data_IF_164738080845
#
_entry.id   IF_164738080845
#
_cell.length_a   1.000
_cell.length_b   1.000
_cell.length_c   1.000
_cell.angle_alpha   90.00
_cell.angle_beta   90.00
_cell.angle_gamma   90.00
#
_symmetry.space_group_name_H-M   'P 1'
#
loop_
_entity.id
_entity.type
_entity.pdbx_description
1 polymer ?
#
# COMPACT_ATOMS: atom_id res chain seq x y z
N UNK A 1 -17.53 55.22 59.34
CA UNK A 1 -17.39 56.45 58.92
C UNK A 1 -17.37 55.77 56.75
N UNK A 2 -18.49 55.33 56.52
CA UNK A 2 -19.75 56.59 56.48
C UNK A 2 -19.99 57.08 55.32
N UNK A 3 -20.51 57.07 54.09
CA UNK A 3 -21.69 56.84 54.23
C UNK A 3 -22.20 56.63 52.81
N UNK A 4 -23.40 55.86 51.84
CA UNK A 4 -24.41 55.94 51.70
C UNK A 4 -24.55 56.84 50.39
N UNK A 5 -25.23 56.05 49.16
CA UNK A 5 -26.94 56.46 49.15
C UNK A 5 -27.00 56.67 47.59
N UNK A 6 -27.14 55.26 47.16
CA UNK A 6 -28.74 55.25 46.68
C UNK A 6 -29.58 56.43 45.63
N UNK A 7 -30.10 55.80 44.64
CA UNK A 7 -31.36 55.92 44.07
C UNK A 7 -31.69 56.16 42.18
N UNK A 8 -32.06 54.99 42.26
CA UNK A 8 -33.28 55.01 40.99
C UNK A 8 -33.99 56.04 41.13
N UNK A 9 -35.04 56.16 40.04
CA UNK A 9 -35.57 55.69 38.57
C UNK A 9 -36.00 57.15 38.25
N UNK A 10 -36.43 56.99 37.01
CA UNK A 10 -37.51 56.93 36.17
C UNK A 10 -37.23 56.42 34.32
N UNK A 11 -38.38 55.81 34.27
CA UNK A 11 -39.71 56.10 32.81
C UNK A 11 -39.96 57.15 32.87
N UNK A 12 -40.81 57.86 31.90
CA UNK A 12 -41.49 57.21 31.09
C UNK A 12 -41.69 58.01 29.61
N UNK A 13 -42.31 57.31 28.84
CA UNK A 13 -43.30 57.94 27.24
C UNK A 13 -43.18 57.90 26.24
N UNK A 14 -43.87 57.44 25.17
CA UNK A 14 -45.12 56.89 24.87
C UNK A 14 -45.03 57.45 23.41
N UNK A 15 -45.48 57.12 22.55
CA UNK A 15 -46.42 57.12 21.83
C UNK A 15 -45.83 57.28 19.80
N UNK A 16 -46.17 56.05 19.35
CA UNK A 16 -47.13 55.67 18.67
C UNK A 16 -46.82 55.30 17.14
N UNK A 17 -47.21 54.46 16.48
CA UNK A 17 -48.25 53.45 15.45
C UNK A 17 -47.61 53.30 14.65
N UNK A 18 -48.22 52.14 14.63
CA UNK A 18 -48.47 50.86 14.03
C UNK A 18 -48.92 51.27 12.64
N UNK A 19 -48.02 50.62 11.15
CA UNK A 19 -49.18 50.44 10.17
C UNK A 19 -48.87 49.00 9.67
N UNK A 20 -49.67 48.02 9.58
CA UNK A 20 -49.67 46.82 8.89
C UNK A 20 -49.48 47.11 7.63
N UNK A 21 -48.83 46.63 6.54
CA UNK A 21 -48.95 45.89 5.86
C UNK A 21 -48.20 44.92 4.92
N UNK A 22 -49.11 43.91 4.59
CA UNK A 22 -48.59 42.61 4.22
C UNK A 22 -47.58 42.62 2.34
N UNK A 23 -47.39 41.99 2.23
CA UNK A 23 -46.03 41.19 0.56
C UNK A 23 -45.02 40.35 1.25
N UNK A 24 -45.98 38.98 0.60
CA UNK A 24 -45.70 37.74 -0.13
C UNK A 24 -44.29 37.67 -0.19
N UNK A 25 -43.73 36.42 -0.10
CA UNK A 25 -42.42 35.81 0.05
C UNK A 25 -42.10 35.33 -1.31
N UNK A 26 -40.82 36.54 -1.98
CA UNK A 26 -40.59 36.28 -3.57
C UNK A 26 -38.98 35.41 -3.25
N UNK A 27 -39.05 34.29 -3.47
CA UNK A 27 -37.90 33.20 -3.28
C UNK A 27 -36.62 34.08 -4.49
N UNK A 28 -35.69 34.42 -4.06
CA UNK A 28 -34.23 34.81 -4.32
C UNK A 28 -33.39 34.70 -3.77
N UNK A 29 -32.49 33.28 -4.18
CA UNK A 29 -31.31 33.38 -3.70
C UNK A 29 -30.32 34.12 -3.96
N UNK A 30 -30.00 35.44 -3.25
CA UNK A 30 -28.89 36.51 -3.03
C UNK A 30 -27.51 35.32 -3.44
N UNK A 31 -26.91 35.56 -4.52
CA UNK A 31 -25.75 34.94 -4.53
C UNK A 31 -24.65 36.24 -3.59
N UNK A 32 -24.33 35.75 -2.96
CA UNK A 32 -24.03 36.50 -1.97
C UNK A 32 -22.16 36.77 -2.78
N UNK A 33 -22.18 37.60 -3.19
CA UNK A 33 -21.10 37.82 -3.94
C UNK A 33 -19.72 38.27 -2.91
N UNK A 34 -18.77 37.14 -2.90
CA UNK A 34 -17.75 37.90 -1.90
C UNK A 34 -17.42 39.67 -2.03
N UNK A 35 -17.25 39.90 -1.09
CA UNK A 35 -16.67 41.36 -1.69
C UNK A 35 -15.37 41.05 -1.83
N UNK A 36 -14.89 42.35 -2.05
CA UNK A 36 -13.40 42.04 -2.72
C UNK A 36 -11.69 41.92 -1.34
N UNK A 37 -12.54 42.46 -0.57
CA UNK A 37 -11.86 42.55 0.84
C UNK A 37 -11.75 40.95 1.40
N UNK A 38 -13.02 40.49 1.17
CA UNK A 38 -12.91 38.74 1.59
C UNK A 38 -12.53 37.79 0.45
N UNK A 39 -12.49 37.85 -0.85
CA UNK A 39 -11.84 37.63 -1.54
C UNK A 39 -10.26 38.45 -1.43
N UNK A 40 -10.07 39.15 -1.39
CA UNK A 40 -8.04 39.44 -0.81
C UNK A 40 -7.95 38.42 0.14
N UNK A 41 -8.38 38.25 1.38
CA UNK A 41 -8.07 37.68 2.87
C UNK A 41 -8.00 36.10 2.48
N UNK A 42 -9.18 35.47 1.34
CA UNK A 42 -8.73 34.24 0.88
C UNK A 42 -7.77 33.79 0.46
N UNK A 43 -7.41 34.91 -0.55
CA UNK A 43 -6.05 34.61 -1.64
C UNK A 43 -4.84 35.35 -0.41
N UNK A 44 -5.02 35.44 1.10
CA UNK A 44 -3.56 35.74 1.43
C UNK A 44 -2.84 36.69 1.06
N UNK A 45 -3.62 37.78 0.66
CA UNK A 45 -3.55 39.38 0.25
C UNK A 45 -3.30 40.36 1.17
N UNK A 46 -3.43 40.25 2.13
CA UNK A 46 -3.62 40.52 3.63
C UNK A 46 -2.01 41.58 3.49
N UNK A 47 -2.36 42.67 3.19
CA UNK A 47 -1.04 43.83 3.09
C UNK A 47 -0.81 44.15 4.75
N UNK A 48 -0.53 43.30 6.02
CA UNK A 48 -0.42 44.32 7.05
C UNK A 48 0.99 43.31 7.04
N UNK A 49 2.03 43.63 7.29
CA UNK A 49 3.28 43.37 7.61
C UNK A 49 3.34 43.28 8.85
N UNK A 50 4.07 42.08 9.53
CA UNK A 50 5.09 41.78 10.51
C UNK A 50 5.44 40.53 11.25
N UNK A 51 6.08 39.60 10.17
CA UNK A 51 6.69 38.49 11.58
C UNK A 51 5.91 37.44 11.67
N UNK A 52 5.74 36.32 10.65
CA UNK A 52 4.92 35.19 11.33
C UNK A 52 4.84 34.03 10.06
N UNK A 53 5.74 32.97 10.16
CA UNK A 53 5.77 31.69 9.10
C UNK A 53 4.28 31.15 9.25
N UNK A 54 3.48 31.34 8.83
CA UNK A 54 2.01 30.50 8.62
C UNK A 54 1.59 31.27 7.51
N UNK A 55 1.48 30.57 6.37
CA UNK A 55 0.80 30.80 5.33
C UNK A 55 -0.78 30.99 5.54
N UNK A 56 -1.38 32.13 5.77
CA UNK A 56 -3.28 32.17 6.15
C UNK A 56 -3.82 32.10 4.24
N UNK A 57 -4.73 31.33 4.78
CA UNK A 57 -5.87 31.55 3.52
C UNK A 57 -5.51 29.99 2.29
N UNK A 58 -6.05 30.67 0.71
CA UNK A 58 -5.80 29.40 0.04
C UNK A 58 -4.64 28.52 -0.44
N UNK A 59 -3.18 29.58 -0.27
CA UNK A 59 -2.32 28.78 -0.04
C UNK A 59 -1.86 28.27 1.11
N UNK A 60 -2.62 28.15 2.61
CA UNK A 60 -2.31 27.49 3.56
C UNK A 60 -2.84 25.95 3.08
N UNK A 61 -3.87 26.27 2.64
CA UNK A 61 -5.00 25.29 2.27
C UNK A 61 -4.34 24.36 1.19
N UNK A 62 -3.62 24.93 0.11
CA UNK A 62 -2.83 24.33 -1.24
C UNK A 62 -1.53 23.65 -0.21
N UNK A 63 -0.78 24.24 0.33
CA UNK A 63 0.26 23.48 1.28
C UNK A 63 0.39 22.80 2.01
N UNK A 64 -1.04 22.87 2.76
CA UNK A 64 -2.10 21.73 3.41
C UNK A 64 -2.74 20.50 3.16
N UNK A 65 -3.25 20.86 2.05
CA UNK A 65 -4.04 19.60 0.78
C UNK A 65 -2.92 18.83 -0.01
N UNK A 66 -1.61 19.33 0.28
CA UNK A 66 -1.00 18.26 -0.76
C UNK A 66 -0.13 17.72 -0.68
N UNK A 67 -0.08 17.23 1.04
CA UNK A 67 0.09 15.71 1.43
C UNK A 67 -0.85 15.12 2.05
N UNK A 68 -1.78 14.71 1.67
CA UNK A 68 -3.14 14.05 2.31
C UNK A 68 -1.70 12.27 2.17
N UNK A 69 -1.47 12.40 3.39
CA UNK A 69 -0.69 11.06 3.94
C UNK A 69 -1.70 9.70 3.81
N UNK A 70 -1.50 9.22 2.74
CA UNK A 70 -2.27 8.05 2.68
C UNK A 70 -1.44 7.08 3.55
N UNK A 71 -2.23 6.35 4.29
CA UNK A 71 -1.55 5.47 5.15
C UNK A 71 -1.72 3.94 4.05
N UNK A 72 -0.55 3.93 4.20
CA UNK A 72 -0.31 2.55 3.34
C UNK A 72 0.03 1.21 4.22
N UNK A 73 -1.03 0.42 4.87
CA UNK A 73 -0.27 -0.28 5.97
C UNK A 73 0.52 -1.61 5.77
N UNK A 74 0.32 -1.95 4.30
CA UNK A 74 1.52 -2.98 4.18
C UNK A 74 2.54 -2.90 4.07
N UNK A 75 3.40 -0.97 3.66
CA UNK A 75 4.56 -0.97 3.55
C UNK A 75 5.02 -0.95 5.00
N UNK A 76 4.34 -0.55 5.93
CA UNK A 76 4.46 -0.75 7.26
C UNK A 76 5.40 -2.11 7.82
N UNK A 77 4.19 -2.88 7.38
CA UNK A 77 4.82 -4.67 7.34
C UNK A 77 6.10 -5.09 6.62
N UNK A 78 6.27 -4.45 5.55
CA UNK A 78 7.91 -4.45 4.63
C UNK A 78 8.97 -3.70 5.56
N UNK A 79 8.43 -2.76 6.22
CA UNK A 79 9.35 -2.28 6.49
C UNK A 79 10.09 -2.48 7.97
N UNK A 80 8.98 -3.32 8.56
CA UNK A 80 8.96 -4.07 10.14
C UNK A 80 9.93 -5.46 9.04
N UNK A 81 9.99 -6.00 8.49
CA UNK A 81 10.55 -7.08 7.53
C UNK A 81 12.01 -6.76 7.48
N UNK A 82 12.33 -5.41 6.99
CA UNK A 82 13.00 -5.00 6.23
C UNK A 82 14.39 -5.01 7.69
N UNK A 83 13.65 -4.10 8.22
CA UNK A 83 14.61 -4.04 10.03
C UNK A 83 15.03 -5.24 10.65
N UNK A 84 14.66 -6.58 10.51
CA UNK A 84 15.00 -7.90 10.60
C UNK A 84 16.23 -8.10 9.93
N UNK A 85 16.21 -7.80 8.50
CA UNK A 85 16.81 -8.77 7.39
C UNK A 85 17.96 -7.36 7.72
N UNK A 86 17.65 -6.26 7.22
CA UNK A 86 19.00 -5.30 7.59
C UNK A 86 19.67 -5.68 9.20
N UNK A 87 19.11 -5.97 9.86
CA UNK A 87 19.79 -6.60 11.46
C UNK A 87 21.10 -7.37 11.29
N UNK A 88 20.51 -8.60 10.49
CA UNK A 88 20.90 -9.56 10.21
C UNK A 88 21.81 -9.37 9.45
N UNK A 89 22.19 -8.75 8.33
CA UNK A 89 22.83 -8.74 7.14
C UNK A 89 23.82 -7.48 7.39
N UNK A 90 23.83 -6.59 8.37
CA UNK A 90 24.47 -5.45 9.08
C UNK A 90 25.64 -6.02 9.96
N UNK A 91 25.09 -6.95 10.64
CA UNK A 91 25.93 -7.80 11.71
C UNK A 91 27.23 -8.36 10.93
N UNK A 92 26.70 -9.43 9.67
CA UNK A 92 27.66 -9.93 9.08
C UNK A 92 28.77 -8.97 8.50
N UNK A 93 27.68 -7.85 7.56
CA UNK A 93 29.11 -7.03 7.11
C UNK A 93 30.17 -6.34 7.78
N UNK A 94 29.57 -6.31 8.91
CA UNK A 94 30.46 -5.35 10.34
C UNK A 94 31.45 -6.28 10.65
N UNK A 95 30.83 -7.56 10.87
CA UNK A 95 31.14 -8.59 12.01
C UNK A 95 30.91 -7.62 13.58
N UNK A 96 30.22 -7.16 13.46
CA UNK A 96 29.56 -6.18 14.99
C UNK A 96 28.04 -6.63 15.63
N UNK A 97 28.05 -6.14 16.62
CA UNK A 97 26.76 -6.29 17.27
C UNK A 97 26.14 -5.08 16.87
N UNK A 98 25.37 -5.28 15.86
CA UNK A 98 24.56 -4.38 14.79
C UNK A 98 22.55 -4.32 15.73
N UNK A 99 21.94 -3.24 15.92
CA UNK A 99 20.81 -3.28 15.95
C UNK A 99 19.98 -2.10 15.30
N UNK A 100 18.89 -2.60 14.56
CA UNK A 100 18.32 -1.66 13.75
C UNK A 100 17.04 -1.60 13.99
N UNK A 101 16.39 0.04 14.12
CA UNK A 101 15.08 -0.23 14.67
C UNK A 101 14.47 0.65 13.48
N UNK A 102 12.84 1.09 13.52
CA UNK A 102 12.56 1.90 12.08
C UNK A 102 12.27 3.20 13.69
N UNK A 103 12.57 4.14 13.07
CA UNK A 103 12.18 5.41 13.83
C UNK A 103 10.55 6.09 13.39
N UNK A 104 10.28 6.21 11.85
CA UNK A 104 9.25 6.84 11.50
C UNK A 104 9.15 6.39 10.23
N UNK A 105 8.02 7.14 10.00
CA UNK A 105 7.43 6.53 8.75
C UNK A 105 6.41 7.81 8.11
N UNK A 106 7.09 8.64 7.20
CA UNK A 106 5.82 10.25 7.10
C UNK A 106 6.45 10.39 5.48
N UNK A 107 4.92 11.28 5.21
CA UNK A 107 5.65 11.90 3.81
C UNK A 107 5.59 13.20 3.84
N UNK A 108 6.51 13.59 2.60
CA UNK A 108 6.46 14.28 2.60
C UNK A 108 6.97 15.13 1.19
N UNK A 109 7.61 16.19 0.67
CA UNK A 109 7.31 17.06 -0.47
C UNK A 109 8.96 16.39 -0.45
N UNK A 110 9.07 15.82 -1.87
CA UNK A 110 11.42 15.73 -2.21
C UNK A 110 11.81 17.09 -2.06
N UNK A 111 11.59 18.26 -2.53
CA UNK A 111 12.48 19.47 -2.48
C UNK A 111 12.44 19.84 -0.77
N UNK A 112 11.20 19.61 0.04
CA UNK A 112 11.14 19.97 1.17
C UNK A 112 12.58 19.14 1.98
N UNK A 113 12.14 17.97 1.76
CA UNK A 113 13.20 16.72 2.57
C UNK A 113 14.59 17.28 1.73
N UNK A 114 15.08 17.11 0.17
CA UNK A 114 16.36 17.14 0.11
C UNK A 114 17.36 18.86 0.93
N UNK A 115 16.10 19.98 0.79
CA UNK A 115 16.75 20.68 1.56
C UNK A 115 17.13 20.89 3.36
N UNK A 116 16.29 19.46 4.17
CA UNK A 116 16.26 19.26 5.00
C UNK A 116 17.56 18.30 5.43
N UNK A 117 18.49 17.86 4.30
CA UNK A 117 19.28 16.65 4.80
C UNK A 117 20.51 17.60 5.36
N UNK A 118 21.08 16.98 6.39
CA UNK A 118 22.09 17.40 7.27
C UNK A 118 23.16 16.96 6.30
N UNK A 119 23.89 18.28 6.20
CA UNK A 119 25.21 17.75 5.03
C UNK A 119 26.61 17.75 6.39
N UNK A 120 27.50 16.76 5.97
CA UNK A 120 27.78 16.06 4.70
C UNK A 120 27.15 14.74 5.12
N UNK A 121 26.49 14.04 3.78
CA UNK A 121 25.67 12.90 3.87
C UNK A 121 25.99 12.34 2.70
N UNK A 122 25.69 10.72 2.33
CA UNK A 122 25.62 10.12 0.98
C UNK A 122 24.34 9.86 0.83
N UNK A 123 24.44 9.91 -0.37
CA UNK A 123 23.45 9.48 -1.02
C UNK A 123 23.47 9.29 -2.12
N UNK A 124 22.10 8.10 -2.56
CA UNK A 124 22.22 6.53 -2.67
C UNK A 124 20.80 6.48 -3.63
N UNK A 125 21.33 6.78 -4.99
CA UNK A 125 20.09 6.49 -5.81
C UNK A 125 20.09 5.23 -6.68
N UNK A 126 18.80 4.77 -6.69
CA UNK A 126 18.72 3.38 -6.77
C UNK A 126 17.68 3.23 -7.71
N UNK A 127 17.57 1.90 -8.18
CA UNK A 127 16.49 1.97 -9.34
C UNK A 127 15.83 0.64 -8.68
N UNK A 128 14.26 1.12 -9.07
CA UNK A 128 13.76 -0.22 -8.70
C UNK A 128 13.16 -0.55 -10.45
N UNK A 129 13.86 -1.88 -10.79
CA UNK A 129 13.91 -2.06 -11.82
C UNK A 129 12.33 -2.62 -12.42
N UNK A 130 11.41 -3.23 -11.88
CA UNK A 130 10.05 -3.46 -12.44
C UNK A 130 9.30 -2.33 -12.06
N UNK A 131 9.22 -1.27 -11.26
CA UNK A 131 8.70 -0.08 -11.04
C UNK A 131 9.14 0.81 -11.99
N UNK A 132 9.99 0.47 -12.88
CA UNK A 132 10.47 1.31 -13.78
C UNK A 132 10.57 3.04 -13.07
N UNK A 133 11.09 3.00 -11.64
CA UNK A 133 11.68 4.42 -11.18
C UNK A 133 12.54 4.59 -10.26
N UNK A 134 12.84 5.59 -10.05
CA UNK A 134 14.16 5.68 -8.54
C UNK A 134 13.49 6.27 -7.25
N UNK A 135 14.66 5.28 -6.62
CA UNK A 135 14.37 5.73 -4.86
C UNK A 135 16.16 6.35 -4.46
N UNK A 136 16.02 6.69 -3.43
CA UNK A 136 17.03 7.42 -2.46
C UNK A 136 17.22 7.10 -1.35
N UNK A 137 18.51 6.52 -1.07
CA UNK A 137 18.87 6.29 0.15
C UNK A 137 19.43 7.43 1.19
N UNK A 138 19.31 7.67 2.10
CA UNK A 138 20.77 8.90 2.86
C UNK A 138 21.01 8.07 3.75
N UNK A 139 22.52 8.26 3.95
CA UNK A 139 23.23 7.63 4.86
C UNK A 139 24.16 8.75 5.52
N UNK A 140 23.64 8.98 7.21
CA UNK A 140 24.22 10.02 7.60
C UNK A 140 25.82 9.77 8.02
N UNK A 141 26.23 11.07 8.17
CA UNK A 141 27.79 11.00 8.74
C UNK A 141 28.32 10.18 9.56
N UNK A 142 27.75 10.11 10.66
CA UNK A 142 27.61 9.46 12.02
C UNK A 142 27.72 7.93 11.79
N UNK A 143 26.76 7.71 10.76
CA UNK A 143 27.06 6.12 10.82
C UNK A 143 27.70 5.89 9.32
N UNK A 144 28.16 6.86 8.48
CA UNK A 144 29.41 6.43 7.47
C UNK A 144 30.58 6.01 8.08
N UNK A 145 30.90 7.39 9.21
CA UNK A 145 32.66 7.42 10.32
C UNK A 145 32.49 6.22 10.96
N UNK A 146 31.38 5.58 11.40
CA UNK A 146 31.19 4.59 12.33
C UNK A 146 31.03 3.10 11.59
N UNK A 147 30.70 2.91 10.80
CA UNK A 147 30.96 1.74 9.55
C UNK A 147 32.67 1.60 8.84
N UNK A 148 32.90 2.87 8.38
CA UNK A 148 33.91 3.19 8.28
C UNK A 148 34.99 2.36 9.52
N UNK A 149 35.09 2.60 10.39
CA UNK A 149 36.08 2.78 11.89
C UNK A 149 35.86 1.10 12.29
N UNK A 150 34.83 0.56 12.08
CA UNK A 150 34.44 -0.91 12.48
C UNK A 150 35.18 -1.56 11.20
N UNK A 151 34.61 -1.22 9.96
CA UNK A 151 35.47 -2.31 8.82
C UNK A 151 36.91 -1.92 8.83
N UNK A 152 37.54 -0.98 9.38
CA UNK A 152 39.00 -0.79 9.30
C UNK A 152 39.80 -1.25 10.63
N UNK A 153 39.13 -2.03 11.24
CA UNK A 153 39.43 -2.63 13.02
C UNK A 153 39.43 -1.95 14.05
N UNK A 154 38.90 -0.55 13.75
CA UNK A 154 38.56 0.52 14.86
C UNK A 154 38.25 -0.27 16.35
N UNK A 155 39.35 0.25 17.34
CA UNK A 155 38.42 -0.24 18.62
C UNK A 155 37.12 0.38 19.43
N UNK A 156 36.69 -0.82 20.21
CA UNK A 156 35.59 -0.44 20.78
C UNK A 156 35.73 0.38 22.35
N UNK A 157 35.01 1.39 22.52
CA UNK A 157 35.24 2.37 23.62
C UNK A 157 36.38 3.22 23.27
N UNK A 158 36.60 3.75 21.90
CA UNK A 158 36.95 5.47 21.51
C UNK A 158 36.23 6.83 21.56
N UNK A 159 36.19 7.42 21.98
CA UNK A 159 35.03 8.72 21.69
C UNK A 159 35.00 9.00 20.60
N UNK A 160 33.44 9.05 20.49
CA UNK A 160 33.26 9.07 19.23
C UNK A 160 33.89 10.32 18.52
N UNK A 161 33.71 9.98 17.32
CA UNK A 161 34.62 10.75 16.07
C UNK A 161 34.18 11.49 15.89
N UNK A 162 35.00 12.80 16.07
CA UNK A 162 34.36 14.16 15.47
C UNK A 162 34.13 14.28 13.54
N UNK A 163 32.99 14.63 13.75
CA UNK A 163 32.76 15.00 12.21
C UNK A 163 33.38 15.80 11.70
N UNK A 164 34.27 15.64 10.74
CA UNK A 164 35.08 17.11 10.17
C UNK A 164 34.16 16.87 8.93
N UNK A 165 33.92 17.98 8.40
CA UNK A 165 33.20 18.84 7.94
C UNK A 165 33.72 19.09 6.12
N UNK A 166 34.51 17.14 6.10
CA UNK A 166 35.47 17.39 4.91
C UNK A 166 34.84 16.66 3.62
N UNK A 167 35.12 16.37 2.67
CA UNK A 167 34.85 15.36 1.58
C UNK A 167 34.69 13.98 1.89
N UNK A 168 34.09 12.57 1.57
CA UNK A 168 34.52 11.50 1.81
C UNK A 168 35.25 10.79 0.88
N UNK A 169 36.41 10.19 1.05
CA UNK A 169 37.97 9.85 0.62
C UNK A 169 36.86 8.90 -0.44
N UNK A 170 37.81 8.33 -1.64
CA UNK A 170 37.15 7.35 -2.72
C UNK A 170 37.09 5.96 -1.52
N UNK A 171 37.84 5.87 -0.74
CA UNK A 171 37.56 4.45 0.21
C UNK A 171 36.31 4.49 0.80
N UNK A 172 35.99 5.55 1.82
CA UNK A 172 34.78 5.64 2.71
C UNK A 172 33.82 5.01 1.65
N UNK A 173 33.43 6.30 0.17
CA UNK A 173 32.52 6.00 -0.42
C UNK A 173 32.27 4.39 -0.61
N UNK A 174 33.36 3.44 -1.08
CA UNK A 174 33.09 2.43 -1.67
C UNK A 174 33.07 0.93 -0.68
N UNK A 175 33.11 1.66 0.45
CA UNK A 175 32.42 1.03 1.88
C UNK A 175 31.46 1.03 2.00
N UNK A 176 30.22 2.51 2.19
CA UNK A 176 29.03 2.74 2.16
C UNK A 176 28.39 2.31 0.53
N UNK A 177 29.32 2.30 -0.82
CA UNK A 177 28.27 2.22 -1.62
C UNK A 177 27.93 0.23 -1.47
N UNK A 178 29.24 -1.11 -0.75
CA UNK A 178 28.70 -2.14 -0.54
C UNK A 178 27.45 -2.25 0.24
N UNK A 179 27.86 -1.16 1.72
CA UNK A 179 26.63 -1.33 2.92
C UNK A 179 25.47 -1.25 2.25
N UNK A 180 25.26 -0.28 1.41
CA UNK A 180 23.91 0.20 0.74
C UNK A 180 23.59 -1.09 -0.26
N UNK A 181 24.24 -1.12 -1.32
CA UNK A 181 23.99 -2.63 -2.00
C UNK A 181 23.17 -3.76 -1.22
N UNK A 182 24.32 -4.14 0.41
CA UNK A 182 23.66 -5.49 0.91
C UNK A 182 21.83 -4.73 1.49
N UNK A 183 21.53 -3.47 1.73
CA UNK A 183 20.45 -2.94 2.33
C UNK A 183 19.94 -3.00 0.88
N UNK A 184 19.77 -2.99 -0.27
CA UNK A 184 18.89 -2.95 -1.44
C UNK A 184 18.64 -4.48 -1.66
N UNK A 185 19.90 -5.59 -1.52
CA UNK A 185 19.30 -6.55 -1.56
C UNK A 185 18.11 -7.15 -0.27
N UNK A 186 18.54 -7.02 0.97
CA UNK A 186 16.99 -7.26 1.81
C UNK A 186 16.20 -6.22 1.75
N UNK A 187 15.98 -4.81 0.88
CA UNK A 187 14.90 -4.14 0.48
C UNK A 187 14.18 -5.08 -0.35
N UNK A 188 14.71 -5.76 -1.64
CA UNK A 188 14.27 -6.68 -2.86
C UNK A 188 13.67 -7.80 -1.50
N UNK A 189 14.41 -8.89 -0.60
CA UNK A 189 14.04 -9.98 0.14
C UNK A 189 12.64 -9.21 0.76
N UNK A 190 12.67 -8.03 1.55
CA UNK A 190 11.81 -7.64 2.01
C UNK A 190 10.55 -7.39 1.34
N UNK A 191 10.30 -6.96 0.07
CA UNK A 191 9.76 -6.89 -0.86
C UNK A 191 9.10 -7.87 -1.64
N UNK A 192 9.93 -9.16 -1.59
CA UNK A 192 9.30 -10.55 -2.76
C UNK A 192 7.95 -10.94 -1.90
N UNK A 193 7.15 -11.30 -0.65
CA UNK A 193 5.99 -11.39 -0.70
C UNK A 193 5.18 -10.36 -1.37
N UNK A 194 4.97 -9.31 -1.10
CA UNK A 194 4.30 -8.30 -1.74
C UNK A 194 4.21 -8.39 -3.86
N UNK A 195 5.60 -8.03 -3.85
CA UNK A 195 6.17 -8.47 -5.19
C UNK A 195 7.21 -7.90 -5.50
N UNK A 196 7.69 -8.73 -6.46
CA UNK A 196 9.34 -9.08 -6.72
C UNK A 196 9.55 -7.85 -7.23
N UNK A 197 10.18 -7.36 -6.51
CA UNK A 197 11.04 -5.97 -6.90
C UNK A 197 12.43 -6.00 -6.81
N UNK A 198 13.93 -5.64 -7.75
CA UNK A 198 14.52 -6.01 -7.78
C UNK A 198 15.34 -4.37 -7.74
N UNK A 199 16.20 -3.99 -6.97
CA UNK A 199 16.83 -2.73 -6.73
C UNK A 199 18.55 -2.84 -6.85
N UNK A 200 18.35 -1.73 -7.60
CA UNK A 200 19.75 -1.85 -8.03
C UNK A 200 20.59 -0.22 -8.00
N UNK A 201 21.62 -0.79 -7.40
CA UNK A 201 22.01 1.14 -7.56
C UNK A 201 22.72 1.86 -8.51
N UNK A 202 21.75 3.16 -8.42
CA UNK A 202 22.34 3.85 -9.67
C UNK A 202 23.75 4.46 -9.62
N UNK A 203 24.00 5.68 -9.12
CA UNK A 203 24.59 6.20 -8.75
C UNK A 203 24.85 6.67 -7.02
N UNK A 204 26.04 6.74 -6.58
CA UNK A 204 26.29 7.89 -5.03
C UNK A 204 26.57 9.24 -5.91
N UNK A 205 26.13 10.22 -4.56
CA UNK A 205 25.79 11.78 -4.52
C UNK A 205 26.11 11.86 -3.43
N UNK A 206 27.01 13.10 -3.11
CA UNK A 206 27.20 13.74 -1.83
C UNK A 206 26.42 15.59 -1.77
N UNK A 207 26.47 15.68 -2.89
CA UNK A 207 25.31 16.88 -2.89
C UNK A 207 23.78 16.44 -3.49
N UNK A 208 22.82 16.79 -2.69
CA UNK A 208 21.49 16.66 -2.70
C UNK A 208 21.32 17.57 -4.04
N UNK A 209 21.20 18.60 -4.70
CA UNK A 209 21.33 18.78 -5.88
C UNK A 209 21.43 17.71 -7.05
N UNK A 210 22.39 16.52 -7.09
CA UNK A 210 22.35 16.11 -7.90
C UNK A 210 21.89 14.84 -7.96
N UNK A 211 21.00 14.65 -6.72
CA UNK A 211 20.24 13.50 -6.49
C UNK A 211 18.84 13.40 -6.77
N UNK A 212 18.62 14.44 -7.34
CA UNK A 212 17.45 14.77 -7.71
C UNK A 212 16.75 13.34 -8.55
N UNK A 213 15.81 12.98 -8.28
CA UNK A 213 15.19 11.93 -8.94
C UNK A 213 13.80 12.12 -8.94
N UNK A 214 13.16 13.12 -8.35
CA UNK A 214 11.29 13.51 -8.47
C UNK A 214 11.46 15.28 -8.80
N UNK A 215 10.12 15.79 -8.92
CA UNK A 215 10.09 17.32 -8.88
C UNK A 215 9.83 17.50 -7.47
N UNK A 216 10.41 18.41 -7.30
CA UNK A 216 10.56 19.09 -5.68
C UNK A 216 9.19 18.96 -5.09
N UNK A 217 7.81 19.15 -5.86
CA UNK A 217 6.48 19.20 -5.39
C UNK A 217 5.59 17.93 -5.17
N UNK A 218 6.62 16.72 -5.98
CA UNK A 218 6.34 15.52 -5.65
C UNK A 218 6.27 14.84 -4.25
N UNK A 219 5.14 14.10 -3.87
CA UNK A 219 4.93 13.95 -2.49
C UNK A 219 5.93 12.60 -2.45
N UNK A 220 6.48 12.53 -1.21
CA UNK A 220 7.55 10.96 -1.42
C UNK A 220 7.30 10.52 0.42
N UNK A 221 6.97 8.96 0.07
CA UNK A 221 7.21 8.33 1.47
C UNK A 221 8.82 8.42 2.08
N UNK A 222 9.15 8.76 3.31
CA UNK A 222 10.40 8.98 4.22
C UNK A 222 10.14 7.96 5.32
N UNK A 223 11.16 7.05 5.14
CA UNK A 223 11.50 5.95 5.92
C UNK A 223 12.49 6.24 7.14
N UNK A 224 12.81 6.46 8.32
CA UNK A 224 13.81 6.56 9.02
C UNK A 224 14.02 5.30 10.18
N UNK A 225 15.57 5.03 9.50
CA UNK A 225 15.95 3.70 10.36
C UNK A 225 16.90 4.24 11.37
N UNK A 226 17.20 3.71 12.08
CA UNK A 226 18.10 4.05 13.62
C UNK A 226 18.77 2.70 13.60
N UNK A 227 20.12 2.65 13.29
CA UNK A 227 21.82 2.00 13.43
C UNK A 227 22.36 2.19 14.62
N UNK A 228 22.41 1.28 15.59
CA UNK A 228 22.74 1.14 16.93
C UNK A 228 24.14 0.20 17.06
N UNK A 229 25.30 0.57 17.07
CA UNK A 229 26.46 -0.25 17.20
C UNK A 229 26.84 0.03 18.66
N UNK A 230 26.51 -0.50 19.80
CA UNK A 230 27.21 -0.25 20.78
C UNK A 230 27.30 1.20 21.37
N UNK A 231 28.51 1.92 20.95
CA UNK A 231 28.48 3.09 21.24
C UNK A 231 28.35 4.40 20.33
N UNK A 232 28.38 3.35 19.33
CA UNK A 232 28.50 4.07 17.62
C UNK A 232 26.75 3.84 16.81
N UNK A 233 27.07 4.79 16.25
CA UNK A 233 25.64 4.40 15.34
C UNK A 233 25.52 5.82 14.45
N UNK A 234 23.69 5.43 13.73
CA UNK A 234 23.73 7.08 12.89
C UNK A 234 22.54 6.14 12.43
N UNK A 235 22.33 7.03 11.44
CA UNK A 235 20.80 7.25 10.47
C UNK A 235 21.09 6.54 9.38
N UNK A 236 19.95 5.64 8.59
CA UNK A 236 19.77 5.61 6.69
C UNK A 236 18.38 6.20 7.11
N UNK A 237 18.00 7.22 6.15
CA UNK A 237 16.88 7.20 5.56
C UNK A 237 16.18 7.15 4.14
N UNK A 238 15.34 6.11 4.03
CA UNK A 238 15.09 5.57 2.58
C UNK A 238 13.47 6.80 2.18
N UNK A 239 14.06 6.96 0.89
CA UNK A 239 12.70 7.86 0.29
C UNK A 239 12.21 7.35 -0.82
N UNK A 240 11.10 7.04 -0.78
CA UNK A 240 10.32 6.35 -1.76
C UNK A 240 9.29 7.78 -2.71
N UNK A 241 9.46 8.16 -3.84
CA UNK A 241 8.63 8.53 -4.51
C UNK A 241 7.31 8.20 -4.55
N UNK A 242 5.75 8.51 -4.53
CA UNK A 242 4.98 7.84 -4.37
C UNK A 242 4.43 7.78 -6.08
N UNK A 243 5.41 8.26 -7.12
CA UNK A 243 5.51 7.93 -8.17
C UNK A 243 6.23 6.12 -8.47
N UNK A 244 6.95 5.91 -7.78
CA UNK A 244 7.56 4.68 -7.67
C UNK A 244 6.86 3.55 -7.42
N UNK A 245 5.42 3.91 -6.20
CA UNK A 245 4.93 3.29 -5.42
C UNK A 245 3.67 2.88 -6.54
N UNK A 246 3.45 3.72 -7.03
CA UNK A 246 2.08 3.85 -7.80
C UNK A 246 1.73 2.41 -8.21
N UNK A 247 2.36 1.80 -9.42
CA UNK A 247 2.08 0.77 -9.81
C UNK A 247 1.84 -0.40 -8.52
N UNK A 248 1.81 -0.26 -7.66
CA UNK A 248 1.80 -1.53 -6.54
C UNK A 248 0.56 -1.24 -5.45
N UNK A 249 0.34 0.76 -5.48
CA UNK A 249 -0.54 0.97 -4.70
C UNK A 249 -1.61 0.31 -4.46
N UNK A 250 -2.66 -0.33 -5.11
CA UNK A 250 -3.45 -0.89 -5.17
C UNK A 250 -3.07 -1.94 -3.91
N UNK A 251 -2.37 -2.51 -4.12
CA UNK A 251 -2.10 -4.19 -2.84
C UNK A 251 -1.69 -3.21 -2.03
N UNK A 252 -0.88 -2.26 -1.40
CA UNK A 252 -0.47 -1.41 -0.94
C UNK A 252 -1.60 -1.00 0.55
N UNK A 253 -2.23 -0.34 -0.38
CA UNK A 253 -3.84 -0.05 0.60
C UNK A 253 -4.80 -1.44 1.05
N UNK A 254 -4.30 -2.02 0.82
CA UNK A 254 -5.27 -3.37 1.11
C UNK A 254 -4.76 -3.69 2.87
N UNK A 255 -5.58 -3.31 3.51
CA UNK A 255 -5.66 -3.54 5.36
C UNK A 255 -5.23 -4.95 5.30
N UNK A 256 -4.25 -5.22 6.45
CA UNK A 256 -4.11 -6.67 6.22
C UNK A 256 -5.13 -7.02 7.28
N UNK A 257 -5.80 -7.90 6.75
CA UNK A 257 -6.96 -8.84 7.55
C UNK A 257 -6.52 -10.54 7.41
N UNK A 258 -5.21 -10.38 8.68
CA UNK A 258 -4.38 -11.65 8.97
C UNK A 258 -3.92 -13.15 8.17
N UNK A 259 -4.65 -12.92 6.97
CA UNK A 259 -4.43 -14.56 6.20
C UNK A 259 -3.64 -14.24 4.67
N UNK A 260 -3.18 -13.29 4.35
CA UNK A 260 -2.69 -12.79 3.14
C UNK A 260 -1.41 -13.18 2.93
N UNK A 261 -0.26 -12.60 3.99
CA UNK A 261 0.97 -12.24 4.28
C UNK A 261 1.74 -13.65 4.50
N UNK A 262 1.06 -14.89 4.74
CA UNK A 262 1.04 -15.64 5.08
C UNK A 262 0.71 -16.68 3.91
N UNK A 263 0.72 -16.27 2.89
CA UNK A 263 0.92 -17.19 1.61
C UNK A 263 1.76 -18.28 1.81
N UNK A 264 1.41 -19.32 2.37
CA UNK A 264 2.22 -20.51 2.77
C UNK A 264 1.96 -20.56 1.83
N UNK A 265 3.01 -21.00 -0.04
CA UNK A 265 2.85 -21.13 -0.60
C UNK A 265 3.18 -23.25 -0.36
N UNK A 266 3.60 -23.22 0.71
CA UNK A 266 3.34 -24.81 0.83
C UNK A 266 2.12 -25.47 1.05
N UNK A 267 1.10 -24.53 1.75
CA UNK A 267 -0.45 -24.76 2.24
C UNK A 267 -0.92 -24.52 1.05
N UNK A 268 -0.98 -23.65 0.01
CA UNK A 268 -1.02 -23.68 -0.72
C UNK A 268 -0.86 -24.64 -2.60
N UNK A 269 -0.15 -25.05 -2.14
CA UNK A 269 1.03 -26.22 -3.39
C UNK A 269 0.19 -27.97 -2.51
N UNK A 270 -0.24 -27.97 -1.07
CA UNK A 270 -0.79 -29.19 -0.94
C UNK A 270 -2.06 -28.69 -1.09
N UNK A 271 -3.15 -27.57 -0.94
CA UNK A 271 -4.49 -27.86 -1.11
C UNK A 271 -4.02 -27.50 -2.64
N UNK A 272 -3.70 -27.51 -3.37
CA UNK A 272 -3.90 -27.41 -5.15
C UNK A 272 -3.69 -29.09 -5.36
N UNK A 273 -2.54 -29.71 -4.38
CA UNK A 273 -2.14 -31.59 -4.59
C UNK A 273 -3.63 -32.29 -4.15
N UNK A 274 -4.38 -31.68 -3.11
CA UNK A 274 -5.07 -32.51 -2.19
C UNK A 274 -6.67 -32.17 -3.24
N UNK A 275 -6.47 -31.01 -3.61
CA UNK A 275 -7.96 -30.74 -5.00
C UNK A 275 -7.78 -31.55 -6.11
N UNK A 276 -6.71 -31.79 -6.67
CA UNK A 276 -7.04 -32.93 -7.55
C UNK A 276 -6.15 -34.34 -7.80
N UNK A 277 -6.46 -34.79 -6.29
CA UNK A 277 -6.94 -36.05 -6.03
C UNK A 277 -8.17 -36.16 -5.24
N UNK A 278 -8.90 -35.18 -5.24
CA UNK A 278 -9.85 -35.22 -4.47
C UNK A 278 -11.31 -35.91 -5.92
N UNK A 279 -11.72 -37.16 -5.23
CA UNK A 279 -12.67 -38.04 -5.97
C UNK A 279 -14.51 -37.14 -5.83
N UNK A 280 -14.35 -37.07 -7.00
CA UNK A 280 -16.15 -36.29 -7.38
C UNK A 280 -17.05 -37.16 -7.70
N UNK A 281 -18.23 -37.84 -7.53
CA UNK A 281 -19.08 -38.61 -7.75
C UNK A 281 -19.60 -37.89 -9.57
N UNK A 282 -19.71 -38.33 -10.90
CA UNK A 282 -19.70 -38.29 -12.13
C UNK A 282 -20.71 -38.83 -12.20
N UNK A 283 -22.14 -38.44 -12.64
CA UNK A 283 -23.60 -39.09 -13.08
C UNK A 283 -23.40 -39.09 -14.65
N UNK A 284 -23.77 -40.16 -15.21
CA UNK A 284 -24.17 -40.19 -16.50
C UNK A 284 -25.88 -39.74 -16.55
N UNK A 285 -26.48 -38.68 -17.55
CA UNK A 285 -27.72 -38.27 -17.54
C UNK A 285 -27.79 -39.25 -18.79
N UNK A 286 -29.04 -39.88 -19.16
CA UNK A 286 -29.32 -40.02 -19.85
C UNK A 286 -30.48 -39.45 -21.00
N UNK A 287 -31.46 -39.35 -20.26
CA UNK A 287 -32.59 -38.36 -20.42
C UNK A 287 -33.28 -37.72 -18.73
N UNK A 288 -33.54 -36.70 -18.95
CA UNK A 288 -34.51 -36.34 -18.25
C UNK A 288 -36.12 -35.66 -18.72
N UNK A 289 -36.96 -36.31 -17.95
CA UNK A 289 -38.44 -35.62 -18.39
C UNK A 289 -39.24 -34.94 -17.13
N UNK A 290 -39.71 -33.87 -17.43
CA UNK A 290 -40.79 -33.46 -16.51
C UNK A 290 -42.17 -34.42 -16.62
N UNK A 291 -42.51 -35.30 -15.40
CA UNK A 291 -43.31 -35.88 -15.23
C UNK A 291 -44.36 -35.00 -13.72
N UNK A 292 -45.64 -35.16 -14.43
CA UNK A 292 -46.17 -34.67 -13.35
C UNK A 292 -46.68 -35.19 -11.96
N UNK A 293 -47.17 -34.29 -11.10
CA UNK A 293 -46.66 -34.90 -9.64
C UNK A 293 -47.70 -36.01 -9.20
N UNK A 294 -49.11 -36.06 -9.94
CA UNK A 294 -50.07 -37.09 -10.00
C UNK A 294 -49.58 -38.27 -10.27
N UNK A 295 -49.00 -38.22 -11.79
CA UNK A 295 -48.55 -39.62 -12.13
C UNK A 295 -47.41 -40.56 -11.19
N UNK A 296 -46.65 -39.62 -10.51
CA UNK A 296 -45.99 -40.17 -9.44
C UNK A 296 -46.28 -40.83 -8.59
N UNK A 297 -47.05 -40.17 -8.01
CA UNK A 297 -47.43 -41.04 -6.32
C UNK A 297 -48.53 -41.95 -7.01
N UNK A 298 -49.28 -42.13 -8.09
CA UNK A 298 -50.06 -43.14 -8.35
C UNK A 298 -49.00 -43.80 -9.72
N UNK A 299 -47.92 -44.37 -9.56
CA UNK A 299 -46.88 -45.33 -9.90
C UNK A 299 -46.64 -46.51 -9.16
N UNK A 300 -47.20 -47.67 -10.14
CA UNK A 300 -47.43 -49.55 -9.45
C UNK A 300 -46.21 -49.61 -10.20
N UNK A 301 -45.82 -50.97 -9.16
CA UNK A 301 -44.65 -52.10 -9.90
C UNK A 301 -44.88 -52.72 -11.22
N UNK A 302 -44.73 -52.50 -12.39
CA UNK A 302 -44.85 -52.95 -13.45
C UNK A 302 -45.18 -52.16 -14.59
N UNK A 303 -45.51 -50.47 -13.94
CA UNK A 303 -45.60 -49.20 -14.76
C UNK A 303 -44.71 -49.32 -15.73
N UNK A 304 -44.74 -49.22 -16.76
CA UNK A 304 -43.18 -48.22 -18.02
C UNK A 304 -43.25 -46.68 -17.67
N UNK A 305 -42.06 -46.10 -17.68
CA UNK A 305 -41.44 -44.67 -18.13
C UNK A 305 -40.70 -44.86 -19.23
N UNK A 306 -41.71 -44.53 -20.85
CA UNK A 306 -40.92 -44.15 -21.68
C UNK A 306 -39.48 -42.99 -21.65
N UNK A 307 -38.44 -43.38 -22.22
CA UNK A 307 -37.01 -42.19 -22.25
C UNK A 307 -37.48 -41.97 -23.59
N UNK A 308 -37.05 -40.43 -23.56
CA UNK A 308 -36.81 -40.19 -24.95
C UNK A 308 -34.96 -40.46 -25.73
N UNK A 309 -34.33 -41.72 -25.37
CA UNK A 309 -33.03 -41.97 -26.03
C UNK A 309 -33.14 -43.57 -26.14
N UNK A 310 -32.07 -43.33 -26.95
CA UNK A 310 -32.10 -44.30 -27.99
C UNK A 310 -30.74 -45.24 -27.85
N UNK A 311 -30.10 -46.42 -27.97
CA UNK A 311 -28.77 -46.99 -27.64
C UNK A 311 -27.62 -45.89 -28.32
N UNK A 312 -27.83 -45.04 -29.25
CA UNK A 312 -27.03 -44.01 -29.75
C UNK A 312 -26.85 -42.51 -29.39
N UNK A 313 -28.00 -42.52 -28.48
CA UNK A 313 -28.44 -41.30 -27.60
C UNK A 313 -26.68 -40.73 -27.27
N UNK A 314 -26.65 -39.29 -27.23
CA UNK A 314 -25.34 -38.33 -26.02
C UNK A 314 -26.24 -38.97 -24.52
N UNK A 315 -24.98 -38.93 -24.04
CA UNK A 315 -25.33 -39.09 -22.31
C UNK A 315 -24.44 -37.55 -21.70
N UNK A 316 -25.31 -37.27 -20.77
CA UNK A 316 -24.72 -36.37 -20.46
C UNK A 316 -23.77 -36.64 -19.29
N UNK A 317 -22.28 -35.98 -19.17
CA UNK A 317 -21.95 -36.54 -17.94
C UNK A 317 -22.26 -35.57 -16.65
N UNK A 318 -22.46 -35.14 -15.76
CA UNK A 318 -23.00 -34.19 -14.34
C UNK A 318 -21.61 -34.80 -13.21
N UNK A 319 -21.19 -33.51 -12.77
CA UNK A 319 -20.75 -33.65 -11.17
C UNK A 319 -21.64 -32.76 -10.38
N UNK A 320 -22.33 -33.07 -9.80
CA UNK A 320 -23.69 -32.51 -8.72
C UNK A 320 -24.48 -31.80 -9.79
N UNK A 321 -24.89 -30.78 -10.16
CA UNK A 321 -25.56 -29.88 -11.19
C UNK A 321 -24.65 -29.19 -11.93
N UNK A 322 -23.37 -29.53 -12.21
CA UNK A 322 -23.10 -28.92 -13.47
C UNK A 322 -22.47 -29.74 -14.57
N UNK A 323 -22.82 -29.97 -15.82
CA UNK A 323 -23.05 -30.32 -17.06
C UNK A 323 -21.00 -30.55 -17.61
N UNK A 324 -20.78 -31.57 -17.11
CA UNK A 324 -19.15 -31.60 -17.23
C UNK A 324 -19.13 -31.66 -18.98
N UNK A 325 -19.36 -32.82 -19.47
CA UNK A 325 -19.24 -33.57 -21.30
C UNK A 325 -20.14 -33.52 -21.55
N UNK A 326 -20.19 -34.28 -23.07
CA UNK A 326 -21.79 -35.69 -23.83
C UNK A 326 -20.83 -36.32 -24.27
N UNK A 327 -20.68 -37.85 -24.14
CA UNK A 327 -20.51 -38.89 -24.58
C UNK A 327 -21.37 -39.68 -25.12
N UNK A 328 -21.06 -41.12 -25.23
CA UNK A 328 -21.81 -42.35 -26.34
C UNK A 328 -21.74 -43.17 -25.10
N UNK A 329 -22.85 -44.17 -25.03
CA UNK A 329 -23.09 -45.08 -23.37
C UNK A 329 -22.43 -46.29 -24.66
N UNK A 330 -21.74 -47.02 -23.75
CA UNK A 330 -21.23 -48.73 -24.68
C UNK A 330 -20.70 -49.30 -23.35
N UNK A 331 -20.29 -50.68 -24.14
CA UNK A 331 -20.10 -51.54 -23.12
C UNK A 331 -18.14 -51.93 -22.81
N UNK A 332 -17.59 -52.15 -22.02
CA UNK A 332 -16.01 -52.57 -22.64
C UNK A 332 -15.47 -53.15 -21.29
N UNK A 333 -14.88 -54.47 -21.39
CA UNK A 333 -14.93 -55.25 -20.43
C UNK A 333 -15.96 -55.61 -19.72
N UNK A 334 -16.96 -56.07 -19.92
CA UNK A 334 -18.34 -56.49 -19.28
C UNK A 334 -19.11 -55.51 -18.15
N UNK A 335 -18.09 -53.93 -18.55
CA UNK A 335 -18.90 -53.01 -17.85
C UNK A 335 -19.58 -52.12 -18.58
N UNK A 336 -20.35 -51.23 -18.20
CA UNK A 336 -20.77 -50.10 -18.82
C UNK A 336 -19.95 -48.88 -18.92
N UNK A 337 -19.55 -48.29 -19.57
CA UNK A 337 -18.75 -47.36 -19.84
C UNK A 337 -19.17 -46.08 -20.79
N UNK A 338 -18.77 -45.25 -20.95
CA UNK A 338 -19.20 -43.70 -22.07
C UNK A 338 -17.95 -43.60 -22.46
N UNK A 339 -18.05 -43.22 -24.07
CA UNK A 339 -16.98 -43.04 -24.72
C UNK A 339 -16.82 -41.20 -24.96
N UNK A 340 -16.16 -40.47 -23.94
CA UNK A 340 -16.59 -38.89 -24.55
C UNK A 340 -15.89 -38.16 -25.42
N UNK A 341 -17.23 -37.42 -26.31
CA UNK A 341 -16.94 -37.62 -27.34
C UNK A 341 -16.92 -35.84 -27.82
N UNK A 342 -16.78 -35.26 -26.50
CA UNK A 342 -16.83 -33.38 -26.86
C UNK A 342 -16.08 -33.29 -25.52
N UNK A 343 -15.72 -32.14 -25.71
CA UNK A 343 -14.15 -31.68 -24.66
C UNK A 343 -15.41 -30.89 -23.48
N UNK A 344 -14.65 -30.63 -22.52
CA UNK A 344 -15.33 -29.94 -21.18
C UNK A 344 -15.86 -28.74 -21.68
N UNK A 345 -17.63 -28.59 -21.20
CA UNK A 345 -18.04 -27.59 -21.48
C UNK A 345 -17.67 -26.32 -21.06
N UNK A 346 -18.02 -25.13 -21.52
CA UNK A 346 -17.57 -24.30 -21.22
C UNK A 346 -17.75 -23.46 -20.10
N UNK A 347 -19.33 -23.88 -19.58
CA UNK A 347 -19.41 -23.53 -18.01
C UNK A 347 -18.34 -24.27 -16.79
N UNK A 348 -17.94 -25.62 -16.97
CA UNK A 348 -16.51 -25.98 -16.31
C UNK A 348 -15.87 -25.79 -16.69
N UNK A 349 -15.32 -25.19 -17.62
CA UNK A 349 -13.97 -24.51 -18.14
C UNK A 349 -13.93 -23.50 -17.02
N UNK A 350 -15.28 -22.45 -17.39
CA UNK A 350 -14.53 -21.17 -16.41
C UNK A 350 -14.51 -21.34 -15.07
N UNK A 351 -15.53 -22.14 -14.69
CA UNK A 351 -15.35 -22.84 -13.09
C UNK A 351 -13.93 -22.88 -12.97
N UNK A 352 -13.19 -23.81 -13.49
CA UNK A 352 -11.31 -23.99 -13.14
C UNK A 352 -10.65 -23.06 -13.75
N UNK A 353 -11.14 -21.86 -14.19
CA UNK A 353 -10.30 -20.82 -14.69
C UNK A 353 -10.53 -20.02 -13.79
N UNK A 354 -11.64 -19.62 -12.84
CA UNK A 354 -11.85 -18.90 -11.70
C UNK A 354 -10.63 -19.45 -10.54
N UNK A 355 -10.28 -20.70 -10.45
CA UNK A 355 -9.80 -21.11 -9.40
C UNK A 355 -8.40 -21.73 -9.65
N UNK A 356 -7.99 -21.16 -10.73
CA UNK A 356 -6.42 -21.05 -10.90
C UNK A 356 -6.07 -19.37 -10.77
#
# INVERSE_FOLDING_TARGET
>A
MADDNEITPELPGSDGEASWEGGVPDGAASERVLSQDEIDSLLGFDMSDEGGEGGTGIRAIINSGLVSYERLPLLEIVFDRLVRLMTTSLRNFTSDNVEVSLDNISSVRFGDYLNSIPLPAILSVFRAEELNNFGMMTVDSNLIYSIVDVLLGGRRGTAAMRIEGRPYTTIERVLVQRMVEVILADLHEAFEPLTPVTFTLDRLETNPRFAAIARPNNAAILVKFRIDMEDRGGRIELLLPYATLEPIRKMLLQQFMGEKFGRDNIWESHLATELWTTQTEVRAVLDEQPISLGRVLNLKVGDTIMLNASPESFVELRAGTIPLTRGRMGRRNNHIAVRVEAPLSAVARRQVEKLT
#
